data_IF_038720392045
#
_entry.id   IF_038720392045
#
_cell.length_a   1.000
_cell.length_b   1.000
_cell.length_c   1.000
_cell.angle_alpha   90.00
_cell.angle_beta   90.00
_cell.angle_gamma   90.00
#
_symmetry.space_group_name_H-M   'P 1'
#
loop_
_entity.id
_entity.type
_entity.pdbx_description
1 polymer ?
#
# COMPACT_ATOMS: atom_id res chain seq x y z
N UNK A 1 -10.47 9.99 -6.73
CA UNK A 1 -9.61 10.48 -5.61
C UNK A 1 -8.57 10.53 -6.62
N UNK A 2 -8.16 9.93 -8.20
CA UNK A 2 -7.20 10.06 -8.71
C UNK A 2 -7.61 11.18 -10.04
N UNK A 3 -8.82 11.58 -10.06
CA UNK A 3 -9.45 12.35 -10.79
C UNK A 3 -9.26 13.90 -10.98
N UNK A 4 -8.83 13.80 -9.12
CA UNK A 4 -8.79 15.23 -8.84
C UNK A 4 -7.25 15.21 -8.49
N UNK A 5 -6.61 14.32 -8.17
CA UNK A 5 -4.52 14.66 -8.16
C UNK A 5 -4.33 14.72 -9.22
N UNK A 6 -5.15 14.00 -10.76
CA UNK A 6 -4.33 14.28 -11.53
C UNK A 6 -4.60 15.87 -12.62
N UNK A 7 -5.88 16.44 -12.11
CA UNK A 7 -6.54 17.50 -12.26
C UNK A 7 -5.71 18.61 -11.66
N UNK A 8 -4.87 18.46 -10.56
CA UNK A 8 -4.50 19.07 -9.91
C UNK A 8 -2.45 19.01 -9.89
N UNK A 9 -2.09 18.20 -10.47
CA UNK A 9 -0.76 18.17 -10.94
C UNK A 9 -0.01 17.44 -10.17
N UNK A 10 -1.00 16.53 -9.42
CA UNK A 10 0.05 15.82 -8.60
C UNK A 10 0.62 14.62 -8.35
N UNK A 11 -0.41 14.01 -9.22
CA UNK A 11 -0.53 12.24 -9.68
C UNK A 11 -0.50 12.11 -11.27
N UNK A 12 -0.01 11.60 -11.96
CA UNK A 12 -0.20 11.68 -13.38
C UNK A 12 0.50 10.35 -13.23
N UNK A 13 -0.82 9.46 -14.02
CA UNK A 13 -0.64 7.72 -13.83
C UNK A 13 -0.72 7.81 -15.89
N UNK A 14 0.05 6.85 -16.28
CA UNK A 14 0.01 6.56 -17.84
C UNK A 14 0.07 4.82 -17.37
N UNK A 15 -0.78 4.54 -18.15
CA UNK A 15 -0.99 3.08 -18.60
C UNK A 15 -0.55 2.72 -20.15
N UNK A 16 0.50 2.06 -20.03
CA UNK A 16 1.32 1.35 -20.93
C UNK A 16 1.03 0.23 -21.68
N UNK A 17 0.61 -0.70 -22.51
CA UNK A 17 0.14 -1.57 -23.37
C UNK A 17 1.12 -2.46 -23.46
N UNK A 18 1.73 -3.60 -22.89
CA UNK A 18 3.23 -4.30 -23.05
C UNK A 18 2.55 -5.06 -24.55
N UNK A 19 1.22 -5.04 -24.85
CA UNK A 19 1.37 -5.62 -26.78
C UNK A 19 1.73 -5.17 -27.52
N UNK A 20 1.85 -3.71 -27.55
CA UNK A 20 2.65 -2.69 -28.58
C UNK A 20 4.30 -3.19 -28.68
N UNK A 21 4.50 -3.74 -27.59
CA UNK A 21 6.41 -4.53 -28.28
C UNK A 21 6.37 -5.57 -28.65
N UNK A 22 5.54 -6.24 -28.59
CA UNK A 22 5.45 -7.53 -29.26
C UNK A 22 5.46 -7.56 -30.61
N UNK A 23 6.49 -8.41 -31.24
CA UNK A 23 6.78 -9.08 -32.79
C UNK A 23 5.52 -9.82 -32.92
N UNK A 24 5.06 -10.06 -32.50
CA UNK A 24 3.61 -11.45 -33.13
C UNK A 24 2.78 -10.36 -34.06
N UNK A 25 2.07 -10.93 -35.03
CA UNK A 25 1.00 -10.44 -35.61
C UNK A 25 0.36 -10.27 -35.20
N UNK A 26 -0.37 -11.53 -34.12
CA UNK A 26 -1.65 -11.04 -33.16
C UNK A 26 -1.12 -10.73 -31.97
N UNK A 27 -0.45 -9.85 -31.66
CA UNK A 27 -0.31 -9.27 -30.48
C UNK A 27 -0.07 -10.11 -29.05
N UNK A 28 0.34 -11.59 -29.54
CA UNK A 28 0.75 -12.31 -28.23
C UNK A 28 1.69 -11.81 -27.38
N UNK A 29 1.45 -12.06 -26.09
CA UNK A 29 2.56 -11.72 -25.19
C UNK A 29 2.27 -12.79 -24.05
N UNK A 30 2.20 -13.81 -24.28
CA UNK A 30 2.04 -14.92 -23.50
C UNK A 30 2.15 -16.67 -24.19
N UNK A 31 2.64 -17.57 -23.62
CA UNK A 31 3.35 -18.78 -24.45
C UNK A 31 3.23 -19.96 -23.48
N UNK A 32 2.45 -21.22 -23.57
CA UNK A 32 2.76 -22.52 -22.57
C UNK A 32 4.24 -22.28 -21.76
N UNK A 33 3.66 -22.65 -20.16
CA UNK A 33 5.34 -22.88 -19.96
C UNK A 33 6.02 -24.56 -20.19
N UNK A 34 7.38 -24.08 -20.09
CA UNK A 34 8.22 -25.06 -20.49
C UNK A 34 7.87 -26.42 -19.21
N UNK A 35 8.30 -27.55 -19.60
CA UNK A 35 8.05 -28.84 -18.70
C UNK A 35 6.36 -29.07 -18.01
N UNK A 36 5.22 -28.54 -19.40
CA UNK A 36 3.83 -28.76 -19.04
C UNK A 36 3.13 -27.88 -17.90
N UNK A 37 2.08 -28.23 -17.91
CA UNK A 37 0.77 -27.06 -16.79
C UNK A 37 -0.30 -26.60 -17.78
N UNK A 38 -0.77 -26.43 -16.80
CA UNK A 38 -2.05 -25.51 -17.12
C UNK A 38 -1.81 -24.10 -17.50
N UNK A 39 -2.56 -23.10 -17.81
CA UNK A 39 -2.22 -21.71 -18.21
C UNK A 39 -1.30 -21.35 -18.97
N UNK A 40 -0.63 -19.90 -18.80
CA UNK A 40 0.27 -19.53 -19.82
C UNK A 40 0.92 -18.96 -19.13
N UNK A 41 2.28 -18.10 -19.45
CA UNK A 41 3.42 -17.34 -18.97
C UNK A 41 3.33 -16.29 -20.04
N UNK A 42 3.35 -15.12 -19.16
CA UNK A 42 4.22 -13.80 -19.69
C UNK A 42 5.31 -14.07 -20.38
N UNK A 43 5.69 -13.47 -21.87
CA UNK A 43 6.55 -13.55 -22.63
C UNK A 43 7.48 -13.09 -22.18
N UNK A 44 8.90 -12.76 -22.25
CA UNK A 44 10.10 -12.22 -21.45
C UNK A 44 10.08 -10.66 -22.51
N UNK A 45 9.97 -10.99 -23.93
CA UNK A 45 10.87 -9.71 -24.71
C UNK A 45 9.94 -9.04 -24.99
N UNK A 46 8.61 -9.16 -24.66
CA UNK A 46 7.54 -7.88 -24.69
C UNK A 46 7.64 -7.18 -23.65
N UNK A 47 7.69 -7.85 -22.41
CA UNK A 47 8.02 -6.96 -21.13
C UNK A 47 9.13 -6.22 -21.09
N UNK A 48 10.40 -7.01 -21.59
CA UNK A 48 11.67 -5.93 -21.47
C UNK A 48 11.84 -4.90 -22.03
N UNK A 49 11.37 -5.39 -23.54
CA UNK A 49 10.92 -4.14 -24.54
C UNK A 49 10.25 -2.88 -24.39
N UNK A 50 8.99 -2.83 -23.18
CA UNK A 50 8.39 -2.17 -23.07
C UNK A 50 8.75 -1.60 -21.83
N UNK A 51 9.70 -1.93 -21.02
CA UNK A 51 10.49 -1.34 -19.99
C UNK A 51 11.57 -0.31 -20.49
N UNK A 52 12.13 -1.16 -21.13
CA UNK A 52 13.39 -0.53 -22.06
C UNK A 52 12.74 0.90 -22.93
N UNK A 53 11.62 1.09 -23.57
CA UNK A 53 10.66 1.97 -23.93
C UNK A 53 10.54 3.32 -23.22
N UNK A 54 9.97 2.50 -22.28
CA UNK A 54 9.50 3.48 -20.68
C UNK A 54 10.83 4.39 -20.13
N UNK A 55 12.02 3.70 -19.96
CA UNK A 55 13.51 4.36 -19.62
C UNK A 55 13.89 5.22 -20.76
N UNK A 56 13.95 4.96 -21.73
CA UNK A 56 14.01 5.96 -22.94
C UNK A 56 13.15 6.94 -23.14
N UNK A 57 12.08 6.89 -22.92
CA UNK A 57 11.06 8.19 -22.82
C UNK A 57 11.37 9.41 -21.71
N UNK A 58 11.24 8.20 -20.61
CA UNK A 58 12.02 9.00 -19.46
C UNK A 58 13.41 9.99 -19.36
N UNK A 59 14.61 9.05 -19.90
CA UNK A 59 15.69 9.92 -20.16
C UNK A 59 16.49 8.97 -18.67
N UNK A 60 15.75 8.35 -17.28
CA UNK A 60 16.16 7.33 -16.51
C UNK A 60 15.64 6.48 -16.52
N UNK A 61 16.21 5.41 -15.39
CA UNK A 61 15.87 4.18 -15.29
C UNK A 61 14.61 4.16 -13.88
N UNK A 62 13.38 4.47 -14.39
CA UNK A 62 12.51 4.35 -12.78
C UNK A 62 12.56 3.21 -11.73
N UNK A 63 12.00 3.28 -10.91
CA UNK A 63 12.21 2.37 -9.66
C UNK A 63 10.78 0.98 -10.55
N UNK A 64 11.61 0.13 -10.92
CA UNK A 64 9.93 -0.88 -11.15
C UNK A 64 10.21 -2.16 -10.08
N UNK A 65 8.52 -2.09 -10.07
CA UNK A 65 8.00 -3.13 -9.02
C UNK A 65 7.17 -4.01 -9.82
N UNK A 66 7.41 -5.31 -9.58
CA UNK A 66 6.43 -6.08 -9.64
C UNK A 66 5.86 -6.77 -8.53
N UNK A 67 4.24 -6.81 -9.37
CA UNK A 67 3.36 -6.96 -8.04
C UNK A 67 3.05 -8.55 -8.43
N UNK A 68 3.33 -9.40 -7.56
CA UNK A 68 3.45 -10.74 -7.38
C UNK A 68 2.80 -11.18 -5.67
N UNK A 69 2.61 -12.18 -5.72
CA UNK A 69 2.20 -12.97 -4.15
C UNK A 69 3.67 -13.47 -3.65
N UNK A 70 4.46 -13.86 -4.37
CA UNK A 70 5.66 -14.04 -4.23
C UNK A 70 6.38 -12.94 -3.18
N UNK A 71 6.25 -11.74 -3.45
CA UNK A 71 7.17 -10.51 -2.78
C UNK A 71 6.54 -10.80 -1.42
N UNK A 72 7.38 -9.57 -0.93
CA UNK A 72 7.60 -8.79 0.50
C UNK A 72 6.22 -8.47 0.23
N UNK A 73 5.67 -8.58 1.72
CA UNK A 73 4.47 -8.11 1.95
C UNK A 73 4.75 -6.26 2.48
N UNK A 74 3.84 -5.72 1.19
CA UNK A 74 3.21 -4.14 1.81
C UNK A 74 3.31 -3.86 2.72
N UNK A 75 3.90 -2.63 3.29
CA UNK A 75 3.84 -2.12 4.77
C UNK A 75 3.68 -0.69 4.64
N UNK A 76 3.06 0.10 5.44
CA UNK A 76 3.08 1.35 5.21
C UNK A 76 4.48 2.34 5.11
N UNK A 77 5.36 1.55 6.28
CA UNK A 77 6.88 2.05 6.05
C UNK A 77 7.54 2.28 4.77
N UNK A 78 6.98 1.14 4.03
CA UNK A 78 7.58 0.88 2.68
C UNK A 78 6.66 1.68 1.60
N UNK A 79 5.41 2.27 1.69
CA UNK A 79 4.59 3.05 1.33
C UNK A 79 5.04 4.15 1.14
N UNK A 80 5.80 4.88 2.97
CA UNK A 80 6.40 6.01 3.03
C UNK A 80 8.02 6.38 2.08
N UNK A 81 8.77 4.97 1.76
CA UNK A 81 10.15 5.31 1.24
C UNK A 81 9.51 5.29 -0.29
N UNK A 82 8.49 4.36 -0.66
CA UNK A 82 8.32 4.55 -2.38
C UNK A 82 7.49 6.05 -2.64
N UNK A 83 6.76 6.48 -1.75
CA UNK A 83 6.26 8.03 -1.83
C UNK A 83 7.16 9.38 -2.04
N UNK A 84 8.67 8.72 -1.69
CA UNK A 84 9.59 9.87 -2.02
C UNK A 84 10.23 9.53 -3.50
N UNK A 85 9.84 8.73 -4.02
CA UNK A 85 10.26 8.67 -5.56
C UNK A 85 10.02 9.41 -6.51
N UNK A 86 11.03 10.05 -7.51
CA UNK A 86 9.67 10.93 -8.67
C UNK A 86 9.11 9.89 -9.23
N UNK A 87 9.34 8.36 -9.42
CA UNK A 87 8.68 7.68 -10.33
C UNK A 87 9.08 6.30 -10.33
N UNK A 88 7.57 5.63 -10.38
CA UNK A 88 7.78 4.15 -10.27
C UNK A 88 6.57 3.74 -11.51
N UNK A 89 7.42 2.47 -11.70
CA UNK A 89 6.85 2.02 -13.31
C UNK A 89 6.14 0.39 -12.44
N UNK A 90 4.90 0.27 -12.16
CA UNK A 90 4.04 -1.19 -11.54
C UNK A 90 4.11 -2.02 -13.04
N UNK A 91 4.86 -3.41 -12.64
CA UNK A 91 4.76 -4.12 -13.81
C UNK A 91 3.39 -4.82 -13.32
N UNK A 92 2.72 -5.27 -14.03
CA UNK A 92 1.44 -6.01 -13.66
C UNK A 92 1.34 -7.32 -14.51
N UNK A 93 1.49 -8.02 -13.88
CA UNK A 93 1.23 -10.04 -13.98
C UNK A 93 -0.23 -10.13 -14.48
N UNK A 94 0.09 -11.19 -15.31
CA UNK A 94 -1.53 -12.18 -15.69
C UNK A 94 -0.82 -13.68 -15.95
N UNK A 95 -2.27 -14.60 -15.72
CA UNK A 95 -2.13 -15.61 -16.07
C UNK A 95 -1.43 -16.63 -14.84
N UNK A 96 -0.57 -17.34 -15.33
CA UNK A 96 0.13 -17.81 -14.49
C UNK A 96 1.78 -17.95 -13.61
N UNK A 97 1.98 -15.79 -14.26
CA UNK A 97 3.01 -15.48 -14.31
C UNK A 97 3.58 -15.20 -15.05
N UNK A 98 4.95 -14.31 -14.86
CA UNK A 98 5.87 -14.10 -15.50
C UNK A 98 7.18 -14.91 -15.78
N UNK A 99 8.24 -14.86 -17.16
CA UNK A 99 9.15 -15.81 -17.35
C UNK A 99 10.15 -15.19 -16.54
N UNK A 100 10.56 -16.23 -15.84
CA UNK A 100 11.45 -16.00 -14.86
C UNK A 100 12.96 -15.11 -15.52
N UNK A 101 13.70 -15.00 -16.67
CA UNK A 101 14.61 -14.36 -17.32
C UNK A 101 14.47 -13.09 -17.55
N UNK A 102 13.01 -12.36 -17.53
CA UNK A 102 13.29 -11.05 -17.48
C UNK A 102 12.73 -10.36 -15.91
N UNK A 103 12.27 -11.06 -15.04
CA UNK A 103 12.40 -10.69 -13.61
C UNK A 103 14.34 -10.81 -13.43
N UNK A 104 14.59 -12.08 -13.41
CA UNK A 104 16.45 -11.83 -13.27
C UNK A 104 16.62 -10.92 -14.30
N UNK A 105 16.70 -10.35 -15.24
CA UNK A 105 17.44 -9.48 -15.91
C UNK A 105 16.78 -8.17 -15.50
N UNK A 106 15.98 -7.94 -15.15
CA UNK A 106 15.39 -6.51 -14.97
C UNK A 106 15.80 -6.14 -13.55
N UNK A 107 15.64 -7.24 -12.25
CA UNK A 107 15.98 -7.30 -11.09
C UNK A 107 14.66 -6.15 -10.26
N UNK A 108 13.37 -6.37 -10.71
CA UNK A 108 12.28 -5.69 -9.84
C UNK A 108 12.25 -5.36 -8.64
N UNK A 109 11.61 -4.76 -7.61
CA UNK A 109 10.99 -5.01 -6.82
C UNK A 109 9.93 -5.61 -6.49
N UNK A 110 9.51 -7.27 -5.90
CA UNK A 110 8.71 -7.70 -5.74
C UNK A 110 7.82 -7.36 -4.54
N UNK A 111 6.90 -6.71 -4.78
CA UNK A 111 5.55 -7.10 -3.78
C UNK A 111 4.33 -7.49 -3.91
N UNK A 112 3.87 -7.75 -2.71
CA UNK A 112 2.84 -8.34 -2.41
C UNK A 112 1.39 -7.77 -1.75
N UNK A 113 0.80 -7.72 -2.05
CA UNK A 113 -0.19 -7.07 -1.20
C UNK A 113 -1.07 -7.64 -0.27
N UNK A 114 -0.75 -9.08 -0.33
CA UNK A 114 -1.25 -10.04 1.33
C UNK A 114 -0.85 -11.41 0.18
N UNK A 115 -1.29 -12.16 1.60
CA UNK A 115 -0.96 -13.60 1.60
C UNK A 115 -2.42 -14.26 0.60
N UNK A 116 -2.63 -13.86 -0.55
CA UNK A 116 -4.07 -14.46 -1.03
C UNK A 116 -3.14 -13.98 -2.42
N UNK A 117 -3.88 -15.09 -3.56
CA UNK A 117 -4.01 -14.71 -5.19
C UNK A 117 -4.65 -14.18 -5.84
N UNK A 118 -4.90 -13.02 -6.82
CA UNK A 118 -5.63 -12.00 -7.51
C UNK A 118 -5.11 -12.70 -8.64
N UNK A 119 -5.92 -12.61 -9.37
CA UNK A 119 -6.48 -13.05 -11.04
C UNK A 119 -5.58 -11.79 -12.12
N UNK A 120 -4.72 -11.10 -11.35
CA UNK A 120 -3.69 -10.27 -12.37
C UNK A 120 -3.35 -9.24 -11.50
N UNK A 121 -2.13 -8.35 -11.94
CA UNK A 121 -1.52 -7.27 -11.05
C UNK A 121 -2.10 -6.35 -10.93
N UNK A 122 -3.39 -5.83 -11.76
CA UNK A 122 -3.95 -4.31 -12.02
C UNK A 122 -4.59 -3.92 -10.62
N UNK A 123 -5.15 -5.00 -9.83
CA UNK A 123 -5.75 -4.45 -8.64
C UNK A 123 -4.87 -4.13 -7.64
N UNK A 124 -3.96 -5.03 -7.44
CA UNK A 124 -2.54 -4.51 -6.50
C UNK A 124 -1.71 -3.55 -6.64
N UNK A 125 -1.55 -3.22 -8.52
CA UNK A 125 -1.40 -1.91 -8.73
C UNK A 125 -2.02 -0.53 -8.35
N UNK A 126 -3.54 -0.96 -8.15
CA UNK A 126 -4.06 0.37 -7.74
C UNK A 126 -4.29 0.89 -6.06
N UNK A 127 -3.50 -0.76 -5.44
CA UNK A 127 -3.78 -0.42 -3.92
C UNK A 127 -2.29 0.23 -3.98
N UNK A 128 -1.36 -0.43 -4.43
CA UNK A 128 -0.14 0.44 -4.59
C UNK A 128 -0.47 2.31 -4.95
N UNK A 129 -0.36 1.89 -6.01
CA UNK A 129 -0.97 3.75 -6.26
C UNK A 129 -1.73 4.30 -5.19
N UNK A 130 -2.73 4.00 -4.85
CA UNK A 130 -3.43 4.60 -3.82
C UNK A 130 -3.03 4.80 -2.08
N UNK A 131 -2.55 3.94 -1.83
CA UNK A 131 -1.76 4.15 -0.66
C UNK A 131 -0.52 4.99 -0.99
N UNK A 132 0.66 5.08 -2.10
CA UNK A 132 1.41 5.86 -2.18
C UNK A 132 0.87 7.00 -2.27
N UNK A 133 -0.21 7.71 -3.68
CA UNK A 133 -0.86 8.83 -3.40
C UNK A 133 -1.39 9.45 -2.29
N UNK A 134 -1.53 8.82 -1.66
CA UNK A 134 -2.06 9.65 -0.13
C UNK A 134 -0.83 10.55 0.79
N UNK A 135 0.40 9.81 0.41
CA UNK A 135 1.24 10.34 1.13
C UNK A 135 1.54 11.64 0.48
N UNK A 136 1.44 11.96 -0.93
CA UNK A 136 2.15 13.16 -1.49
C UNK A 136 1.58 14.34 -1.25
N UNK A 137 2.44 15.38 -1.03
CA UNK A 137 1.91 16.59 0.15
C UNK A 137 0.58 17.14 -0.99
N UNK A 138 -0.53 17.42 -0.23
CA UNK A 138 -1.67 18.10 -0.40
C UNK A 138 -2.50 17.24 -1.38
N UNK A 139 -2.44 15.75 -1.21
CA UNK A 139 -3.21 15.02 -1.96
C UNK A 139 -4.63 14.82 -0.45
N UNK A 140 -4.22 14.76 0.95
CA UNK A 140 -5.10 14.54 1.80
C UNK A 140 -5.69 16.19 2.23
N UNK A 141 -6.33 16.50 3.07
CA UNK A 141 -6.32 17.55 3.28
C UNK A 141 -5.73 18.26 4.19
N UNK A 142 -5.26 17.84 5.00
CA UNK A 142 -4.26 18.04 5.92
C UNK A 142 -2.57 17.08 5.80
N UNK A 143 -1.75 17.37 5.65
CA UNK A 143 -0.61 16.69 5.26
C UNK A 143 -0.23 15.92 6.60
N UNK A 144 -0.61 16.38 7.78
CA UNK A 144 -0.71 15.34 8.91
C UNK A 144 -1.68 14.32 9.66
N UNK A 145 -2.57 14.29 8.59
CA UNK A 145 -3.87 13.73 8.74
C UNK A 145 -4.00 11.59 9.22
N UNK A 146 -2.56 11.77 8.29
CA UNK A 146 -1.80 10.14 8.05
C UNK A 146 -1.49 9.56 9.55
N UNK A 147 -0.54 10.78 9.95
CA UNK A 147 0.09 10.64 11.13
C UNK A 147 -0.79 9.63 12.69
N UNK A 148 -1.88 9.87 12.38
CA UNK A 148 -2.38 9.51 13.71
C UNK A 148 -3.24 7.85 13.65
N UNK A 149 -3.30 7.54 11.91
CA UNK A 149 -4.09 6.49 11.25
C UNK A 149 -2.96 5.02 11.84
N UNK A 150 -3.95 4.01 11.11
CA UNK A 150 -3.59 2.92 11.98
C UNK A 150 -2.10 2.42 10.80
N UNK A 151 -1.31 1.55 11.80
CA UNK A 151 0.01 0.98 10.92
C UNK A 151 1.30 2.29 10.90
N UNK A 152 0.57 4.00 10.68
CA UNK A 152 1.76 4.73 10.84
C UNK A 152 2.60 4.73 11.67
N UNK A 153 2.25 5.28 12.88
CA UNK A 153 3.20 4.40 14.06
C UNK A 153 3.00 3.41 14.54
N UNK A 154 3.29 2.24 13.93
CA UNK A 154 2.75 0.94 14.34
C UNK A 154 1.96 0.70 15.58
N UNK A 155 0.65 1.41 15.33
CA UNK A 155 -0.52 0.98 16.53
C UNK A 155 -1.50 0.87 15.85
N UNK A 156 -2.52 1.13 15.70
CA UNK A 156 -4.37 0.75 15.68
C UNK A 156 -4.72 1.90 15.99
N UNK A 157 -5.33 2.92 14.46
CA UNK A 157 -6.14 3.92 15.37
C UNK A 157 -7.02 3.63 16.66
N UNK A 158 -7.27 5.05 17.39
CA UNK A 158 -8.56 5.12 18.48
C UNK A 158 -10.08 4.92 17.32
N UNK A 159 -10.72 4.45 18.45
CA UNK A 159 -12.32 4.61 17.66
C UNK A 159 -12.65 5.97 17.75
N UNK A 160 -13.51 5.98 16.45
CA UNK A 160 -14.33 7.36 16.09
C UNK A 160 -15.21 7.47 16.20
N UNK A 161 -16.57 8.87 16.53
CA UNK A 161 -17.40 8.90 16.92
C UNK A 161 -17.77 9.87 16.13
N UNK A 162 -19.29 10.69 15.82
CA UNK A 162 -19.94 11.34 14.97
C UNK A 162 -21.07 11.86 15.34
N UNK A 163 -22.06 12.81 15.13
CA UNK A 163 -23.29 12.82 15.75
C UNK A 163 -24.20 11.52 15.07
N UNK A 164 -25.38 11.30 16.12
CA UNK A 164 -25.77 11.92 16.69
C UNK A 164 -24.94 11.70 18.82
N UNK A 165 -24.73 12.22 19.40
CA UNK A 165 -24.14 12.02 20.48
C UNK A 165 -24.39 10.66 21.15
N UNK A 166 -25.57 10.35 20.93
CA UNK A 166 -26.19 9.06 21.60
C UNK A 166 -27.13 8.42 20.46
N UNK A 167 -26.82 6.81 20.52
CA UNK A 167 -27.69 6.06 19.42
C UNK A 167 -27.37 4.12 19.73
N UNK A 168 -29.07 4.00 19.60
CA UNK A 168 -29.15 3.01 20.11
C UNK A 168 -28.88 2.15 21.64
N UNK A 169 -28.90 3.54 22.68
CA UNK A 169 -28.66 3.32 23.89
C UNK A 169 -26.82 3.70 24.09
N UNK A 170 -26.01 4.13 23.24
CA UNK A 170 -24.85 3.76 23.27
C UNK A 170 -24.34 5.57 22.91
N UNK A 171 -23.76 5.44 24.17
CA UNK A 171 -23.22 7.63 23.92
C UNK A 171 -21.78 7.75 23.48
N UNK A 172 -21.71 8.60 23.04
CA UNK A 172 -20.19 9.16 22.85
C UNK A 172 -19.25 8.96 24.22
N UNK A 173 -18.59 8.90 24.36
CA UNK A 173 -17.10 9.07 25.70
C UNK A 173 -17.63 10.39 26.16
N UNK A 174 -17.73 10.92 27.03
CA UNK A 174 -18.20 12.07 27.84
C UNK A 174 -16.87 12.81 27.56
N UNK A 175 -15.49 12.45 27.61
CA UNK A 175 -14.15 13.25 27.48
C UNK A 175 -14.35 13.55 26.01
N UNK A 176 -14.82 12.95 24.80
CA UNK A 176 -14.66 13.66 23.80
C UNK A 176 -15.52 15.00 23.58
N UNK A 177 -16.48 15.24 24.63
CA UNK A 177 -17.37 16.52 24.62
C UNK A 177 -17.07 17.28 25.75
N UNK A 178 -16.28 17.17 26.19
CA UNK A 178 -15.24 18.27 27.22
C UNK A 178 -14.92 18.81 27.11
N UNK A 179 -14.09 19.28 25.86
CA UNK A 179 -13.29 20.80 25.36
C UNK A 179 -11.86 20.45 25.89
N UNK A 180 -11.54 19.16 26.79
CA UNK A 180 -10.39 19.38 26.94
C UNK A 180 -9.50 18.56 26.20
N UNK A 181 -9.26 19.25 25.30
CA UNK A 181 -7.96 18.39 23.96
C UNK A 181 -6.98 17.63 24.63
N UNK A 182 -6.32 18.33 25.88
CA UNK A 182 -5.14 16.98 26.35
C UNK A 182 -5.68 16.21 26.88
N UNK A 183 -6.57 15.96 27.59
CA UNK A 183 -7.33 14.19 28.27
C UNK A 183 -8.12 13.75 26.74
N UNK A 184 -8.74 14.37 25.89
CA UNK A 184 -8.88 13.85 24.49
C UNK A 184 -7.69 13.26 23.95
N UNK A 185 -6.51 14.06 23.94
CA UNK A 185 -5.17 13.07 23.06
C UNK A 185 -4.70 12.09 23.67
N UNK A 186 -4.65 11.59 25.59
CA UNK A 186 -4.53 11.14 26.30
C UNK A 186 -5.46 9.75 26.14
N UNK A 187 -6.47 9.91 26.03
CA UNK A 187 -7.70 9.03 25.90
C UNK A 187 -7.41 8.73 24.78
N UNK A 188 -7.29 9.19 23.41
CA UNK A 188 -7.11 8.37 22.33
C UNK A 188 -5.81 7.56 21.79
N UNK A 189 -4.40 8.13 22.71
CA UNK A 189 -3.62 7.73 22.87
C UNK A 189 -3.79 5.96 23.68
N UNK A 190 -4.77 6.00 24.69
CA UNK A 190 -4.68 4.70 25.77
C UNK A 190 -6.10 3.87 24.76
N UNK A 191 -7.14 4.59 24.30
CA UNK A 191 -7.70 3.60 23.36
C UNK A 191 -7.16 3.01 21.64
N UNK A 192 -6.10 3.86 21.49
CA UNK A 192 -5.40 3.07 20.47
C UNK A 192 -4.31 2.20 20.78
N UNK A 193 -3.58 2.07 22.14
CA UNK A 193 -2.99 1.05 22.52
C UNK A 193 -3.78 -0.27 23.08
N UNK A 194 -4.42 0.32 23.98
CA UNK A 194 -6.23 -0.88 24.20
C UNK A 194 -6.01 -1.60 23.42
N UNK A 195 -6.62 -0.81 21.94
CA UNK A 195 -7.58 -1.77 21.02
C UNK A 195 -5.98 -2.55 19.90
N UNK A 196 -4.46 -1.89 19.77
CA UNK A 196 -4.14 -2.26 19.47
C UNK A 196 -3.59 -3.95 20.24
N UNK A 197 -3.24 -3.72 21.34
CA UNK A 197 -3.36 -4.85 22.37
C UNK A 197 -4.13 -6.03 22.58
N UNK A 198 -5.10 -5.46 21.63
CA UNK A 198 -6.29 -6.49 21.81
C UNK A 198 -6.25 -7.00 20.23
N UNK A 199 -6.16 -6.39 19.25
CA UNK A 199 -6.23 -6.99 18.10
C UNK A 199 -5.27 -7.49 17.40
N UNK A 200 -4.04 -6.79 17.52
CA UNK A 200 -2.64 -6.83 16.72
C UNK A 200 -1.54 -6.90 17.97
N UNK A 201 -1.09 -7.62 18.53
CA UNK A 201 -0.30 -7.33 19.68
C UNK A 201 1.22 -7.20 19.18
N UNK A 202 1.21 -8.10 17.87
CA UNK A 202 2.59 -8.10 16.75
C UNK A 202 2.80 -6.33 16.55
N UNK A 203 2.03 -5.38 16.14
CA UNK A 203 2.52 -4.07 16.40
C UNK A 203 3.38 -3.46 17.32
N UNK A 204 2.65 -4.02 18.64
CA UNK A 204 3.58 -3.27 19.95
C UNK A 204 4.48 -3.49 19.71
N UNK A 205 5.41 -4.74 19.61
CA UNK A 205 6.68 -5.22 19.24
C UNK A 205 7.74 -3.83 18.56
N UNK A 206 6.95 -3.12 17.67
CA UNK A 206 7.67 -2.07 16.63
C UNK A 206 7.02 -0.89 16.94
N UNK A 207 6.35 -0.83 18.13
CA UNK A 207 5.44 0.82 18.70
C UNK A 207 6.67 1.30 19.05
N UNK A 208 6.90 2.72 18.89
CA UNK A 208 7.44 3.52 19.99
C UNK A 208 6.74 4.11 21.46
N UNK A 209 7.20 3.37 22.42
CA UNK A 209 6.04 3.44 23.65
C UNK A 209 6.94 4.51 24.55
N UNK A 210 6.56 5.25 25.09
CA UNK A 210 6.39 5.61 26.15
C UNK A 210 6.62 4.91 27.81
N UNK A 211 7.12 5.49 28.93
CA UNK A 211 6.90 5.15 30.16
C UNK A 211 5.16 5.38 30.90
N UNK A 212 4.88 6.22 30.10
CA UNK A 212 3.07 6.04 30.36
C UNK A 212 2.49 5.05 29.72
N UNK A 213 2.66 4.93 28.29
CA UNK A 213 2.46 3.50 27.39
C UNK A 213 2.35 2.71 28.16
N UNK A 214 3.68 2.13 28.61
CA UNK A 214 3.87 1.02 29.23
C UNK A 214 3.43 0.39 31.11
N UNK A 215 2.88 1.72 31.36
CA UNK A 215 2.59 1.27 32.34
C UNK A 215 0.88 1.30 32.51
N UNK A 216 0.82 1.43 31.46
CA UNK A 216 -1.18 1.61 30.95
C UNK A 216 -1.46 0.10 29.93
N UNK A 217 -0.03 -0.15 29.56
CA UNK A 217 -0.55 -1.45 28.95
C UNK A 217 -0.44 -2.91 30.09
N UNK A 218 0.97 -2.68 30.76
CA UNK A 218 0.60 -3.19 31.98
C UNK A 218 -0.51 -3.14 32.94
N UNK A 219 -1.37 -2.45 32.94
CA UNK A 219 -2.57 -2.66 33.69
C UNK A 219 -3.44 -3.55 33.06
N UNK A 220 -3.42 -3.52 31.30
CA UNK A 220 -4.65 -4.08 30.52
C UNK A 220 -4.03 -5.77 31.05
N UNK A 221 -2.71 -6.28 31.20
CA UNK A 221 -2.65 -7.44 31.00
C UNK A 221 -2.85 -8.25 32.38
N UNK A 222 -3.44 -7.35 33.33
CA UNK A 222 -3.71 -7.49 34.74
C UNK A 222 -5.17 -7.76 34.61
N UNK A 223 -6.04 -7.57 34.21
CA UNK A 223 -7.40 -7.36 33.93
C UNK A 223 -7.60 -8.77 32.71
#
# INVERSE_FOLDING_TARGET
MYKRQRQSGKVEINCVDIRNYTLDKHRRVDDKPYGGGMGMIMAPQPIYDCYKAICEDMGAKPHLIYLTPQGKTLTQQRVKELSKLDNLVLLCGHYEGIDERVIEELEPEEISVGDYVLTGGELPALILADSVSRMLPGVLSDDECFEEESHFNSLLEYPQYTHPSSWNGRDVPEILLSGHHAKVDEWRRQKSLERTYRRRPDMLERAKLDKKDEAFLSKLEKE
#
